data_IF_282336548724
#
_entry.id   IF_282336548724
#
_cell.length_a   1.000
_cell.length_b   1.000
_cell.length_c   1.000
_cell.angle_alpha   90.00
_cell.angle_beta   90.00
_cell.angle_gamma   90.00
#
_symmetry.space_group_name_H-M   'P 1'
#
loop_
_entity.id
_entity.type
_entity.pdbx_description
1 polymer ?
#
# COMPACT_ATOMS: atom_id res chain seq x y z
N UNK A 1 59.26 -17.62 23.27
CA UNK A 1 57.98 -18.46 22.33
C UNK A 1 57.04 -17.34 22.48
N UNK A 2 57.18 -16.21 22.14
CA UNK A 2 55.80 -15.22 21.94
C UNK A 2 55.44 -15.68 20.49
N UNK A 3 53.72 -16.03 20.95
CA UNK A 3 53.08 -16.80 19.57
C UNK A 3 52.42 -15.15 19.19
N UNK A 4 52.89 -14.43 18.42
CA UNK A 4 51.73 -13.59 17.59
C UNK A 4 50.61 -14.40 16.67
N UNK A 5 49.69 -14.89 17.60
CA UNK A 5 48.06 -15.16 16.53
C UNK A 5 47.71 -13.82 15.62
N UNK A 6 48.28 -13.67 14.49
CA UNK A 6 47.34 -13.08 13.38
C UNK A 6 46.10 -13.70 13.30
N UNK A 7 45.09 -12.64 14.19
CA UNK A 7 43.82 -12.50 13.55
C UNK A 7 43.45 -12.04 12.45
N UNK A 8 43.50 -13.28 11.19
CA UNK A 8 42.65 -12.14 10.35
C UNK A 8 41.37 -12.86 10.24
N UNK A 9 40.69 -11.56 10.43
CA UNK A 9 39.08 -10.80 10.06
C UNK A 9 39.25 -10.82 9.17
N UNK A 10 39.06 -11.97 8.47
CA UNK A 10 38.19 -11.89 6.95
C UNK A 10 36.79 -11.65 7.38
N UNK A 11 36.23 -10.71 7.28
CA UNK A 11 34.93 -9.79 7.07
C UNK A 11 34.41 -10.51 6.21
N UNK A 12 33.51 -11.89 6.11
CA UNK A 12 32.59 -11.81 4.61
C UNK A 12 31.59 -11.52 4.97
N UNK A 13 31.86 -9.58 4.23
CA UNK A 13 31.05 -8.72 3.66
C UNK A 13 29.79 -9.69 3.09
N UNK A 14 28.92 -9.14 2.83
CA UNK A 14 27.71 -9.65 2.39
C UNK A 14 28.04 -9.48 0.93
N UNK A 15 26.80 -10.09 0.23
CA UNK A 15 26.80 -9.57 -0.99
C UNK A 15 26.38 -7.91 -1.58
N UNK A 16 27.16 -7.03 -2.35
CA UNK A 16 26.68 -5.84 -2.67
C UNK A 16 24.89 -5.24 -2.85
N UNK A 17 24.52 -4.38 -1.65
CA UNK A 17 22.90 -4.59 -1.62
C UNK A 17 22.36 -3.78 -3.24
N UNK A 18 21.67 -4.53 -4.01
CA UNK A 18 20.88 -4.26 -5.49
C UNK A 18 20.23 -2.89 -5.21
N UNK A 19 19.85 -2.46 -6.28
CA UNK A 19 19.01 -0.94 -6.00
C UNK A 19 17.83 -1.70 -6.10
N UNK A 20 16.65 -1.04 -5.18
CA UNK A 20 15.52 -1.94 -4.29
C UNK A 20 14.53 -1.48 -5.44
N UNK A 21 13.50 -2.03 -5.56
CA UNK A 21 11.89 -2.11 -6.16
C UNK A 21 11.19 -1.79 -5.08
N UNK A 22 10.77 -0.68 -4.61
CA UNK A 22 9.33 -0.73 -3.29
C UNK A 22 8.06 -0.75 -3.79
N UNK A 23 7.34 -2.01 -3.09
CA UNK A 23 5.58 -2.17 -3.99
C UNK A 23 4.90 -1.08 -3.10
N UNK A 24 5.65 -0.16 -1.98
CA UNK A 24 4.60 0.46 -1.37
C UNK A 24 5.59 2.20 -1.02
N UNK A 25 5.33 2.85 -1.92
CA UNK A 25 5.64 4.56 -1.28
C UNK A 25 4.12 4.61 -1.84
N UNK A 26 3.95 6.28 -1.69
CA UNK A 26 2.91 7.33 -1.34
C UNK A 26 3.14 8.58 -2.52
N UNK A 27 2.03 9.11 -2.93
CA UNK A 27 1.83 10.17 -3.61
C UNK A 27 0.97 11.09 -3.78
N UNK A 28 1.46 12.19 -3.01
CA UNK A 28 0.66 13.53 -3.12
C UNK A 28 0.22 14.09 -4.13
N UNK A 29 -1.29 13.84 -4.27
CA UNK A 29 -1.75 14.54 -5.36
C UNK A 29 -1.93 16.01 -5.66
N UNK A 30 -1.49 16.06 -6.88
CA UNK A 30 -0.84 17.52 -7.45
C UNK A 30 -2.53 18.26 -7.35
N UNK A 31 -2.32 19.73 -6.93
CA UNK A 31 -3.84 20.51 -6.82
C UNK A 31 -4.66 20.44 -7.94
N UNK A 32 -3.89 20.42 -9.59
CA UNK A 32 -4.54 20.91 -10.37
C UNK A 32 -4.97 19.16 -11.24
N UNK A 33 -4.86 17.99 -10.54
CA UNK A 33 -5.38 16.82 -10.88
C UNK A 33 -6.42 16.74 -11.58
N UNK A 34 -7.69 16.80 -10.93
CA UNK A 34 -8.99 16.73 -11.28
C UNK A 34 -9.41 18.08 -12.14
N UNK A 35 -9.00 19.35 -12.23
CA UNK A 35 -9.13 20.44 -12.21
C UNK A 35 -9.00 20.46 -13.85
N UNK A 36 -7.82 19.57 -13.93
CA UNK A 36 -7.11 20.07 -15.75
C UNK A 36 -7.58 19.09 -16.48
N UNK A 37 -7.91 17.82 -15.88
CA UNK A 37 -8.70 16.56 -16.43
C UNK A 37 -10.28 16.41 -16.16
N UNK A 38 -10.87 17.01 -15.80
CA UNK A 38 -12.26 16.55 -15.51
C UNK A 38 -12.98 17.66 -16.73
N UNK A 39 -14.13 17.63 -16.74
CA UNK A 39 -15.18 18.13 -17.98
C UNK A 39 -15.34 19.85 -17.36
N UNK A 40 -15.61 20.97 -18.06
CA UNK A 40 -15.57 21.90 -17.16
C UNK A 40 -16.74 22.55 -16.05
N UNK A 41 -17.98 21.91 -16.62
CA UNK A 41 -18.69 21.81 -15.75
C UNK A 41 -18.89 21.16 -14.00
N UNK A 42 -17.27 20.29 -14.12
CA UNK A 42 -17.19 20.07 -12.97
C UNK A 42 -16.07 20.89 -12.20
N UNK A 43 -15.55 21.65 -12.91
CA UNK A 43 -14.07 21.90 -11.92
C UNK A 43 -14.25 22.62 -10.69
N UNK A 44 -15.75 23.29 -10.62
CA UNK A 44 -16.01 24.01 -9.00
C UNK A 44 -16.52 22.87 -7.93
N UNK A 45 -17.03 21.30 -8.54
CA UNK A 45 -17.20 20.70 -7.51
C UNK A 45 -16.39 19.45 -7.46
N UNK A 46 -15.30 19.36 -8.59
CA UNK A 46 -14.30 18.59 -8.18
C UNK A 46 -13.57 18.68 -6.76
N UNK A 47 -12.77 17.94 -6.26
CA UNK A 47 -11.39 17.52 -5.59
C UNK A 47 -10.44 18.79 -6.07
N UNK A 48 -10.46 19.77 -5.28
CA UNK A 48 -9.84 20.80 -5.36
C UNK A 48 -8.66 21.74 -4.36
N UNK A 49 -7.45 22.09 -4.50
CA UNK A 49 -7.12 22.68 -3.10
C UNK A 49 -6.92 24.09 -2.92
N UNK A 50 -7.73 24.16 -1.72
CA UNK A 50 -7.87 25.78 -1.09
C UNK A 50 -6.75 25.82 -0.10
N UNK A 51 -6.17 27.39 -0.16
CA UNK A 51 -5.27 27.31 1.07
C UNK A 51 -5.80 27.89 2.47
N UNK A 52 -6.41 27.62 3.15
CA UNK A 52 -7.09 28.10 3.91
C UNK A 52 -6.25 27.60 5.80
N UNK A 53 -6.99 28.95 6.70
CA UNK A 53 -6.40 28.35 7.82
C UNK A 53 -6.25 27.07 8.61
N UNK A 54 -5.32 26.81 9.31
CA UNK A 54 -5.07 25.37 9.78
C UNK A 54 -6.50 25.60 11.25
N UNK A 55 -6.70 24.16 10.86
CA UNK A 55 -8.35 23.86 11.67
C UNK A 55 -7.44 22.80 12.85
N UNK A 56 -8.71 22.49 13.71
CA UNK A 56 -8.42 21.25 14.47
C UNK A 56 -8.48 19.86 13.65
N UNK A 57 -8.72 18.91 14.10
CA UNK A 57 -8.33 17.47 13.68
C UNK A 57 -9.60 16.53 15.09
N UNK A 58 -10.16 16.27 14.78
CA UNK A 58 -11.38 15.21 15.75
C UNK A 58 -10.95 13.89 15.44
N UNK A 59 -10.50 13.12 16.04
CA UNK A 59 -10.91 11.68 16.18
C UNK A 59 -12.53 11.57 16.15
N UNK A 60 -13.39 11.38 15.25
CA UNK A 60 -14.91 10.97 15.13
C UNK A 60 -14.82 9.38 15.27
N UNK A 61 -15.42 8.42 15.91
CA UNK A 61 -15.62 6.84 15.50
C UNK A 61 -14.83 6.45 14.77
N UNK A 62 -13.21 6.30 15.23
CA UNK A 62 -12.22 6.04 14.53
C UNK A 62 -11.64 7.36 12.72
N UNK A 63 -12.69 7.97 12.58
CA UNK A 63 -12.55 8.79 11.46
C UNK A 63 -11.69 9.81 11.53
N UNK A 64 -10.95 10.69 11.41
CA UNK A 64 -10.66 11.84 11.57
C UNK A 64 -11.43 12.77 10.71
N UNK A 65 -12.21 13.65 11.85
CA UNK A 65 -13.04 15.19 11.03
C UNK A 65 -12.35 16.31 11.37
N UNK A 66 -12.22 16.88 10.13
CA UNK A 66 -11.31 18.24 9.87
C UNK A 66 -12.18 19.23 9.57
N UNK A 67 -12.07 20.12 9.90
CA UNK A 67 -12.58 21.58 9.14
C UNK A 67 -11.20 22.81 9.05
N UNK A 68 -11.45 24.08 8.22
CA UNK A 68 -10.63 25.07 8.28
C UNK A 68 -10.64 26.14 9.61
N UNK A 69 -9.63 26.21 9.61
CA UNK A 69 -10.10 27.23 11.62
C UNK A 69 -10.25 28.53 10.50
N UNK A 70 -10.71 29.95 11.80
CA UNK A 70 -10.92 31.20 11.17
C UNK A 70 -9.92 31.58 11.12
N UNK A 71 -8.51 31.38 11.64
CA UNK A 71 -7.41 32.00 12.14
C UNK A 71 -6.42 31.62 11.97
N UNK A 72 -5.19 31.86 11.87
CA UNK A 72 -3.91 31.17 12.19
C UNK A 72 -3.21 31.22 10.96
N UNK A 73 -2.30 30.33 10.86
CA UNK A 73 -1.35 30.19 9.27
C UNK A 73 -2.25 29.16 8.21
N UNK A 74 -2.03 29.61 6.84
CA UNK A 74 -2.43 28.53 6.18
C UNK A 74 -1.76 27.76 5.39
N UNK A 75 -2.71 26.32 5.22
CA UNK A 75 -2.42 25.18 5.12
C UNK A 75 -3.04 24.77 3.77
N UNK A 76 -2.81 23.55 2.96
CA UNK A 76 -3.22 23.06 1.46
C UNK A 76 -4.13 22.30 2.32
N UNK A 77 -5.46 22.39 1.88
CA UNK A 77 -6.61 22.01 1.88
C UNK A 77 -7.52 20.99 0.50
N UNK A 78 -7.94 20.11 0.74
CA UNK A 78 -8.50 19.32 0.00
C UNK A 78 -9.84 19.68 0.20
N UNK A 79 -10.60 19.98 -0.93
CA UNK A 79 -12.50 20.23 -0.38
C UNK A 79 -12.88 18.98 -1.66
N UNK A 80 -13.62 18.46 -1.33
CA UNK A 80 -14.65 17.67 -2.35
C UNK A 80 -16.21 17.35 -1.55
N UNK A 81 -17.23 18.16 -2.15
CA UNK A 81 -18.09 17.54 -1.45
C UNK A 81 -18.74 18.44 -0.42
N UNK A 82 -18.99 17.66 0.68
CA UNK A 82 -18.66 17.42 2.44
C UNK A 82 -17.34 16.99 3.04
N UNK A 83 -16.96 16.91 2.01
CA UNK A 83 -15.28 16.63 2.84
C UNK A 83 -14.24 17.25 2.62
N UNK A 84 -13.92 17.53 3.68
CA UNK A 84 -12.52 18.43 4.20
C UNK A 84 -11.35 17.85 4.65
N UNK A 85 -9.76 17.85 3.93
CA UNK A 85 -8.83 17.30 4.20
C UNK A 85 -7.40 18.38 4.02
N UNK A 86 -6.88 18.18 5.18
CA UNK A 86 -5.46 19.25 5.57
C UNK A 86 -4.35 17.95 5.22
N UNK A 87 -3.38 18.38 4.00
CA UNK A 87 -2.46 17.86 3.53
C UNK A 87 -1.41 17.85 4.98
N UNK A 88 -1.36 16.66 5.82
CA UNK A 88 -0.31 16.40 6.99
C UNK A 88 1.49 16.66 6.63
N UNK A 89 1.97 16.89 7.57
CA UNK A 89 3.45 16.50 7.68
C UNK A 89 3.97 14.93 8.16
N UNK A 90 2.72 14.41 8.46
CA UNK A 90 2.77 12.97 8.90
C UNK A 90 2.77 12.01 7.17
N UNK A 91 2.03 12.64 6.57
CA UNK A 91 2.05 11.83 5.34
C UNK A 91 3.08 12.10 4.32
N UNK A 92 4.07 13.47 4.24
CA UNK A 92 5.02 14.14 3.41
C UNK A 92 6.10 14.18 4.59
N UNK A 93 6.78 13.54 5.44
CA UNK A 93 7.46 13.86 6.49
C UNK A 93 9.25 13.10 5.69
N UNK A 94 9.04 13.04 4.85
CA UNK A 94 11.00 12.55 4.04
C UNK A 94 11.66 14.07 4.20
N UNK A 95 12.52 14.06 4.90
CA UNK A 95 13.41 15.45 5.40
C UNK A 95 13.26 15.50 6.34
N UNK A 96 12.10 15.39 7.35
CA UNK A 96 11.99 16.05 8.39
C UNK A 96 12.40 15.32 9.47
N UNK A 97 13.24 15.33 11.25
CA UNK A 97 13.38 14.58 12.22
C UNK A 97 11.83 14.23 12.55
N UNK A 98 12.22 13.11 13.49
CA UNK A 98 10.41 12.17 13.62
C UNK A 98 10.07 12.56 14.69
N UNK A 99 11.03 13.57 15.36
CA UNK A 99 10.40 14.19 16.52
C UNK A 99 9.62 16.09 16.13
N UNK A 100 10.08 16.51 14.98
CA UNK A 100 9.32 17.22 14.32
C UNK A 100 8.16 16.91 13.24
N UNK A 101 7.55 15.85 13.48
CA UNK A 101 6.64 15.55 12.61
C UNK A 101 5.39 15.16 12.89
N UNK A 102 4.34 16.07 12.78
CA UNK A 102 2.83 15.88 13.35
C UNK A 102 1.87 15.90 12.39
N UNK A 103 0.35 15.90 12.95
CA UNK A 103 -0.54 15.78 12.29
C UNK A 103 -1.09 17.78 11.72
N UNK A 104 -0.05 18.61 12.11
CA UNK A 104 -0.77 19.61 11.20
C UNK A 104 -0.39 19.66 10.10
N UNK A 105 -1.24 20.81 9.36
CA UNK A 105 -1.30 20.77 7.73
C UNK A 105 0.00 21.25 7.33
N UNK A 106 0.20 21.07 6.29
CA UNK A 106 1.51 21.78 5.53
C UNK A 106 1.31 22.32 4.23
N UNK A 107 1.81 22.96 3.25
CA UNK A 107 1.84 23.37 1.88
C UNK A 107 2.55 22.68 1.12
N UNK A 108 2.23 22.54 -0.15
CA UNK A 108 3.67 22.32 -1.21
C UNK A 108 4.61 22.60 -1.04
N UNK A 109 4.79 23.60 -0.90
CA UNK A 109 6.59 24.62 -0.20
C UNK A 109 7.21 23.64 1.05
N UNK A 110 6.03 23.13 1.76
CA UNK A 110 7.05 22.74 2.60
C UNK A 110 7.31 21.19 2.53
N UNK A 111 6.69 20.59 1.68
CA UNK A 111 6.79 19.44 1.44
C UNK A 111 8.14 18.83 0.12
N UNK A 112 8.85 17.83 0.20
CA UNK A 112 9.64 17.79 -0.56
C UNK A 112 9.52 17.66 -1.89
N UNK A 113 9.67 18.18 -3.06
CA UNK A 113 9.05 18.42 -4.27
C UNK A 113 8.95 16.66 -4.74
N UNK A 114 10.01 15.63 -4.56
CA UNK A 114 9.42 14.15 -4.28
C UNK A 114 8.27 13.60 -4.33
N UNK A 115 7.56 14.28 -3.33
CA UNK A 115 6.48 13.44 -2.80
C UNK A 115 5.23 13.71 -4.03
N UNK A 116 5.32 15.02 -4.98
CA UNK A 116 4.31 14.81 -5.88
C UNK A 116 4.58 15.43 -6.86
N UNK A 117 6.11 15.60 -7.41
CA UNK A 117 6.43 15.80 -8.83
C UNK A 117 7.43 15.03 -9.44
N UNK A 118 7.25 14.13 -10.20
CA UNK A 118 7.94 12.47 -10.88
C UNK A 118 9.32 12.80 -11.05
N UNK A 119 9.42 14.13 -11.55
CA UNK A 119 11.30 14.47 -12.04
C UNK A 119 11.99 14.05 -10.22
N UNK A 120 11.41 15.19 -9.86
CA UNK A 120 11.64 15.32 -8.36
C UNK A 120 11.64 13.76 -7.83
N UNK A 121 10.78 13.09 -7.62
CA UNK A 121 10.37 11.57 -6.77
C UNK A 121 11.42 10.50 -7.71
N UNK A 122 12.01 10.94 -8.78
CA UNK A 122 12.96 9.80 -9.47
C UNK A 122 14.33 10.42 -8.52
N UNK A 123 14.89 11.41 -8.43
CA UNK A 123 15.44 11.93 -7.71
C UNK A 123 16.38 11.30 -6.66
N UNK A 124 14.92 11.89 -6.11
CA UNK A 124 14.84 11.23 -4.35
C UNK A 124 14.78 9.83 -4.03
N UNK A 125 14.20 9.23 -5.55
CA UNK A 125 14.62 7.74 -5.50
C UNK A 125 16.30 7.24 -5.44
N UNK A 126 16.99 8.01 -5.84
CA UNK A 126 18.24 8.37 -6.42
C UNK A 126 18.97 7.91 -4.98
N UNK A 127 18.68 9.01 -4.17
CA UNK A 127 19.26 9.40 -2.94
C UNK A 127 18.98 7.89 -1.76
N UNK A 128 17.70 7.66 -2.27
CA UNK A 128 17.14 6.20 -1.09
C UNK A 128 17.92 4.60 -1.67
N UNK A 129 18.75 4.85 -2.52
CA UNK A 129 18.90 3.06 -2.81
C UNK A 129 17.66 2.55 -3.74
N UNK A 130 16.46 3.60 -4.21
CA UNK A 130 15.45 2.69 -4.51
C UNK A 130 15.81 3.42 -6.85
N UNK A 131 15.46 1.76 -7.19
CA UNK A 131 15.25 1.79 -8.52
C UNK A 131 14.22 2.13 -9.64
N UNK A 132 13.03 1.66 -8.75
CA UNK A 132 11.55 1.18 -8.94
C UNK A 132 10.55 1.88 -8.21
N UNK A 133 9.41 2.54 -7.75
CA UNK A 133 8.45 2.61 -6.91
C UNK A 133 7.30 2.08 -7.71
N UNK A 134 6.74 1.94 -6.33
CA UNK A 134 4.78 1.83 -7.07
C UNK A 134 4.06 2.64 -6.24
N UNK A 135 3.69 3.75 -6.42
CA UNK A 135 2.89 4.33 -4.83
C UNK A 135 1.18 4.75 -4.99
N UNK A 136 0.96 4.06 -3.98
CA UNK A 136 -0.42 4.33 -3.56
C UNK A 136 -1.09 6.12 -3.21
N UNK A 137 -2.60 6.56 -3.47
CA UNK A 137 -2.62 7.47 -3.15
C UNK A 137 -2.73 7.75 -1.88
N UNK A 138 -2.57 9.50 -1.78
CA UNK A 138 -3.18 9.89 -0.48
C UNK A 138 -4.54 10.29 -0.24
N UNK A 139 -4.65 11.31 -0.85
CA UNK A 139 -6.46 12.20 -0.99
C UNK A 139 -7.43 11.06 -1.23
N UNK A 140 -7.26 10.52 -2.42
CA UNK A 140 -8.07 9.36 -2.21
C UNK A 140 -8.57 8.48 -1.31
N UNK A 141 -7.18 8.44 -0.56
CA UNK A 141 -6.62 7.45 0.28
C UNK A 141 -6.24 6.48 -0.39
N UNK A 142 -6.19 5.12 0.78
CA UNK A 142 -5.28 3.86 0.14
C UNK A 142 -5.70 3.09 -1.17
N UNK A 143 -7.57 3.39 -1.46
CA UNK A 143 -7.97 2.44 -2.50
C UNK A 143 -9.20 3.00 -3.07
N UNK A 144 -9.14 4.46 -3.01
CA UNK A 144 -10.30 5.19 -3.75
C UNK A 144 -11.64 5.13 -2.77
N UNK A 145 -11.24 5.09 -1.29
CA UNK A 145 -12.84 5.38 -0.32
C UNK A 145 -13.38 6.50 -0.43
N UNK A 146 -12.21 7.85 -1.08
CA UNK A 146 -13.12 8.83 -0.85
C UNK A 146 -14.02 8.92 -2.26
N UNK A 147 -13.94 8.73 -3.43
CA UNK A 147 -14.73 8.07 -4.23
C UNK A 147 -16.29 7.62 -3.95
N UNK A 148 -15.72 6.37 -2.84
CA UNK A 148 -17.17 5.62 -2.56
C UNK A 148 -17.88 6.15 -1.49
N UNK A 149 -17.37 7.16 -0.56
CA UNK A 149 -18.05 7.69 0.50
C UNK A 149 -18.81 8.76 0.16
N UNK A 150 -18.46 9.48 -1.40
CA UNK A 150 -19.17 10.50 -2.24
C UNK A 150 -20.46 10.10 -2.67
N UNK A 151 -21.44 11.32 -2.59
CA UNK A 151 -22.59 10.99 -3.15
C UNK A 151 -22.94 10.72 -4.85
N UNK A 152 -22.10 11.67 -5.64
CA UNK A 152 -22.30 12.12 -6.66
C UNK A 152 -21.49 11.07 -7.09
N UNK A 153 -22.24 9.82 -7.28
CA UNK A 153 -21.29 8.90 -8.19
C UNK A 153 -21.01 8.53 -9.77
N UNK A 154 -21.30 9.78 -10.80
CA UNK A 154 -21.08 9.74 -11.87
C UNK A 154 -19.60 10.48 -11.98
N UNK A 155 -19.78 11.87 -11.05
CA UNK A 155 -18.62 12.64 -10.62
C UNK A 155 -17.38 11.52 -9.80
N UNK A 156 -17.71 11.07 -9.07
CA UNK A 156 -16.87 9.87 -8.83
C UNK A 156 -16.39 8.94 -9.61
N UNK A 157 -16.91 8.32 -10.58
CA UNK A 157 -16.58 7.66 -11.90
C UNK A 157 -15.30 8.12 -12.35
N UNK A 158 -15.97 9.82 -13.13
CA UNK A 158 -14.83 10.44 -13.93
C UNK A 158 -13.50 11.04 -12.43
N UNK A 159 -13.47 11.43 -11.16
CA UNK A 159 -12.21 11.49 -11.02
C UNK A 159 -11.96 10.50 -10.74
N UNK A 160 -12.18 9.13 -10.70
CA UNK A 160 -11.15 7.84 -10.52
C UNK A 160 -10.80 7.48 -11.80
N UNK A 161 -11.15 7.90 -13.08
CA UNK A 161 -10.74 7.87 -14.23
C UNK A 161 -9.78 8.79 -14.71
N UNK A 162 -10.14 10.05 -13.99
CA UNK A 162 -9.05 11.07 -14.21
C UNK A 162 -7.67 10.50 -13.36
N UNK A 163 -7.60 10.18 -11.92
CA UNK A 163 -6.44 9.15 -11.42
C UNK A 163 -5.89 8.89 -12.07
N UNK A 164 -6.51 7.60 -12.38
CA UNK A 164 -5.61 6.59 -13.42
C UNK A 164 -5.70 6.87 -14.91
N UNK A 165 -5.79 8.09 -15.70
CA UNK A 165 -5.22 8.47 -16.39
C UNK A 165 -3.89 9.75 -16.11
N UNK A 166 -3.99 10.18 -14.95
CA UNK A 166 -2.66 11.37 -14.30
C UNK A 166 -1.55 10.20 -13.90
N UNK A 167 -2.11 9.10 -13.07
CA UNK A 167 -0.76 7.75 -12.84
C UNK A 167 -0.45 7.79 -13.90
N UNK A 168 -0.67 7.17 -15.06
CA UNK A 168 -0.14 6.39 -16.13
C UNK A 168 0.57 7.43 -16.86
N UNK A 169 0.02 8.57 -17.18
CA UNK A 169 0.26 9.41 -18.54
C UNK A 169 1.23 10.08 -17.78
N UNK A 170 1.01 10.82 -16.68
CA UNK A 170 2.06 11.82 -16.28
C UNK A 170 2.71 11.57 -15.14
N UNK A 171 2.10 11.09 -14.20
CA UNK A 171 2.93 10.58 -12.71
C UNK A 171 4.66 9.45 -13.33
N UNK A 172 3.61 8.44 -13.73
CA UNK A 172 4.58 7.38 -14.01
C UNK A 172 5.08 7.45 -16.12
N UNK A 173 4.44 8.39 -16.76
CA UNK A 173 4.64 8.41 -17.88
C UNK A 173 6.09 9.22 -18.66
N UNK A 174 6.67 9.93 -17.64
CA UNK A 174 8.09 10.02 -18.69
C UNK A 174 9.09 9.16 -17.61
N UNK A 175 9.23 8.32 -17.08
CA UNK A 175 9.88 7.84 -15.70
C UNK A 175 10.58 6.42 -16.30
N UNK A 176 10.93 6.01 -17.50
CA UNK A 176 11.67 5.60 -17.94
C UNK A 176 10.75 3.72 -17.31
N UNK A 177 10.15 3.47 -16.53
CA UNK A 177 9.43 2.08 -15.99
C UNK A 177 9.85 2.33 -14.52
N UNK A 178 10.62 3.55 -14.11
CA UNK A 178 10.75 3.72 -12.54
C UNK A 178 9.66 3.80 -12.14
N UNK A 179 8.70 4.43 -12.15
CA UNK A 179 7.32 4.86 -11.08
C UNK A 179 6.22 3.97 -12.15
N UNK A 180 6.14 3.07 -11.27
CA UNK A 180 4.90 1.82 -11.51
C UNK A 180 3.66 2.15 -11.60
N UNK A 181 2.76 2.01 -12.06
CA UNK A 181 1.18 2.50 -12.09
C UNK A 181 0.42 1.90 -11.29
N UNK A 182 0.02 2.16 -9.90
CA UNK A 182 -1.08 1.77 -9.44
C UNK A 182 -2.43 2.52 -10.01
N UNK A 183 -3.42 1.82 -10.30
CA UNK A 183 -4.46 2.46 -10.81
C UNK A 183 -5.62 1.96 -9.55
N UNK A 184 -6.96 2.46 -9.42
CA UNK A 184 -8.05 3.13 -8.57
C UNK A 184 -9.72 2.00 -9.19
N UNK A 185 -10.26 1.57 -8.82
CA UNK A 185 -11.47 1.13 -9.05
C UNK A 185 -12.50 1.69 -8.47
N UNK A 186 -13.80 1.94 -8.92
CA UNK A 186 -15.00 2.14 -8.22
C UNK A 186 -15.61 1.29 -7.50
N UNK A 187 -15.53 1.18 -6.24
CA UNK A 187 -15.54 0.27 -5.26
C UNK A 187 -17.28 0.10 -4.86
N UNK A 188 -18.67 1.03 -5.52
CA UNK A 188 -19.55 0.58 -5.33
C UNK A 188 -20.16 -0.45 -6.85
N UNK A 189 -19.11 -0.95 -7.50
CA UNK A 189 -19.98 -1.63 -8.65
C UNK A 189 -18.97 -2.27 -9.06
N UNK A 190 -19.06 -3.80 -9.40
CA UNK A 190 -18.06 -4.83 -9.49
C UNK A 190 -17.82 -4.72 -10.94
N UNK A 191 -18.77 -4.96 -11.45
CA UNK A 191 -19.08 -4.47 -12.69
C UNK A 191 -17.75 -3.64 -14.05
N UNK A 192 -18.25 -2.38 -13.45
CA UNK A 192 -17.46 -1.41 -13.47
C UNK A 192 -15.86 -1.50 -13.02
N UNK A 193 -15.88 -1.51 -11.80
CA UNK A 193 -14.34 -2.14 -11.40
C UNK A 193 -13.78 -2.92 -12.45
N UNK A 194 -14.18 -3.95 -12.76
CA UNK A 194 -13.51 -4.54 -13.84
C UNK A 194 -13.63 -4.54 -15.12
N UNK A 195 -14.34 -3.04 -15.72
CA UNK A 195 -14.17 -2.67 -16.93
C UNK A 195 -13.03 -1.45 -16.76
N UNK A 196 -12.76 -0.94 -15.69
CA UNK A 196 -11.66 -0.62 -15.37
C UNK A 196 -10.32 -0.92 -15.13
N UNK A 197 -10.53 -2.77 -14.53
CA UNK A 197 -9.22 -3.56 -14.67
C UNK A 197 -8.90 -3.52 -16.01
N UNK A 198 -9.52 -4.11 -16.92
CA UNK A 198 -9.56 -4.36 -18.61
C UNK A 198 -8.63 -2.89 -19.47
N UNK A 199 -9.39 -1.67 -19.60
CA UNK A 199 -8.72 -0.26 -19.45
C UNK A 199 -7.43 -0.18 -19.20
N UNK A 200 -7.52 -0.16 -18.17
CA UNK A 200 -5.88 -0.49 -17.59
C UNK A 200 -4.86 -0.76 -17.57
N UNK A 201 -5.28 -2.69 -17.81
CA UNK A 201 -4.27 -3.58 -18.40
C UNK A 201 -3.94 -3.24 -19.87
N UNK A 202 -4.60 -2.99 -20.39
CA UNK A 202 -4.49 -2.60 -22.21
C UNK A 202 -3.30 -1.49 -22.42
N UNK A 203 -3.21 -0.91 -21.06
CA UNK A 203 -2.30 0.03 -21.17
C UNK A 203 -0.83 -0.45 -20.28
N UNK A 204 -0.76 -1.44 -20.51
CA UNK A 204 0.30 -2.09 -19.54
C UNK A 204 -0.10 -1.99 -17.76
N UNK A 205 -0.68 -1.33 -17.52
CA UNK A 205 -0.99 -1.77 -15.90
C UNK A 205 -0.75 -3.08 -15.51
N UNK A 206 -0.55 -3.12 -14.27
CA UNK A 206 -0.75 -4.54 -13.67
C UNK A 206 -0.72 -4.48 -11.96
N UNK A 207 -0.95 -3.33 -11.67
CA UNK A 207 -1.59 -3.40 -10.06
C UNK A 207 -2.50 -2.01 -9.83
N UNK A 208 -3.63 -3.03 -9.31
CA UNK A 208 -4.68 -1.84 -8.87
C UNK A 208 -4.95 -2.15 -7.23
N UNK A 209 -5.12 -1.09 -6.66
CA UNK A 209 -5.49 -0.60 -5.40
C UNK A 209 -6.95 -1.33 -4.75
N UNK A 210 -7.14 -1.66 -3.52
CA UNK A 210 -8.27 -2.21 -3.46
C UNK A 210 -8.51 -2.45 -1.67
N UNK A 211 -9.82 -2.76 -1.21
CA UNK A 211 -9.53 -3.00 0.46
C UNK A 211 -9.19 -4.52 0.92
N UNK A 212 -8.74 -4.36 2.18
CA UNK A 212 -8.64 -5.51 2.56
C UNK A 212 -9.76 -6.02 3.08
N UNK A 213 -10.50 -5.34 3.20
CA UNK A 213 -11.75 -4.92 4.85
C UNK A 213 -12.94 -4.84 3.84
N UNK A 214 -13.17 -4.90 2.74
CA UNK A 214 -14.83 -4.22 1.82
C UNK A 214 -16.01 -3.96 2.89
N UNK A 215 -16.34 -5.04 3.44
CA UNK A 215 -17.42 -4.75 4.38
C UNK A 215 -17.27 -3.69 5.55
N UNK A 216 -16.02 -3.49 5.91
CA UNK A 216 -15.83 -2.26 6.76
C UNK A 216 -16.39 -1.20 6.21
N UNK A 217 -16.17 -1.14 4.74
CA UNK A 217 -16.38 0.28 4.05
C UNK A 217 -18.07 0.03 3.86
N UNK A 218 -18.64 -0.85 4.09
CA UNK A 218 -20.14 -1.10 3.63
C UNK A 218 -20.72 -1.57 2.67
N UNK A 219 -19.31 -2.37 2.19
CA UNK A 219 -19.63 -3.40 0.79
C UNK A 219 -19.86 -4.51 0.57
N UNK A 220 -20.22 -5.11 -0.40
CA UNK A 220 -20.41 -6.31 -0.08
C UNK A 220 -19.15 -7.31 0.44
N UNK A 221 -19.37 -8.41 0.45
CA UNK A 221 -18.35 -9.20 1.55
C UNK A 221 -17.92 -10.06 0.27
N UNK A 222 -16.46 -10.27 0.09
CA UNK A 222 -16.05 -11.38 -0.93
C UNK A 222 -16.37 -12.55 -0.74
N UNK A 223 -16.76 -12.91 0.13
CA UNK A 223 -17.47 -14.60 -0.07
C UNK A 223 -18.87 -14.43 -0.71
N UNK A 224 -19.60 -13.04 -0.87
CA UNK A 224 -20.80 -13.43 -1.57
C UNK A 224 -20.86 -13.77 -3.02
N UNK A 225 -19.81 -13.42 -3.74
CA UNK A 225 -19.62 -13.51 -5.50
C UNK A 225 -19.70 -12.45 -5.65
N UNK A 226 -19.89 -11.18 -5.41
CA UNK A 226 -20.47 -10.13 -5.97
C UNK A 226 -19.21 -9.49 -6.69
N UNK A 227 -17.91 -9.86 -5.80
CA UNK A 227 -16.75 -9.25 -6.53
C UNK A 227 -16.12 -10.21 -7.29
N UNK A 228 -16.63 -11.07 -7.48
CA UNK A 228 -16.63 -11.79 -8.60
C UNK A 228 -15.83 -11.39 -9.99
N UNK A 229 -16.98 -10.56 -10.37
CA UNK A 229 -16.21 -9.96 -11.83
C UNK A 229 -14.92 -9.13 -11.58
N UNK A 230 -14.48 -8.70 -10.25
CA UNK A 230 -13.19 -7.90 -10.78
C UNK A 230 -12.06 -8.79 -10.20
N UNK A 231 -12.65 -9.88 -9.36
CA UNK A 231 -11.34 -10.82 -8.98
C UNK A 231 -10.93 -11.65 -10.66
N UNK A 232 -11.56 -11.78 -11.50
CA UNK A 232 -11.75 -12.54 -12.95
C UNK A 232 -11.15 -11.65 -13.51
N UNK A 233 -11.38 -10.22 -13.68
CA UNK A 233 -10.20 -9.52 -14.59
C UNK A 233 -9.23 -9.19 -13.80
N UNK A 234 -9.33 -8.87 -13.14
CA UNK A 234 -7.89 -9.22 -12.11
C UNK A 234 -6.59 -10.68 -12.58
N UNK A 235 -7.38 -11.65 -12.57
CA UNK A 235 -6.96 -13.12 -12.56
C UNK A 235 -6.80 -13.00 -14.54
N UNK A 236 -7.35 -12.74 -15.05
CA UNK A 236 -7.14 -12.90 -16.44
C UNK A 236 -6.27 -11.90 -17.28
N UNK A 237 -5.70 -10.54 -16.77
CA UNK A 237 -5.14 -9.41 -16.71
C UNK A 237 -3.83 -9.58 -15.89
N UNK A 238 -3.37 -10.52 -15.41
CA UNK A 238 -2.15 -10.66 -14.54
C UNK A 238 -1.95 -8.77 -13.54
N UNK A 239 -3.30 -8.86 -12.96
CA UNK A 239 -3.47 -7.41 -12.23
C UNK A 239 -3.72 -7.92 -11.20
N UNK A 240 -2.55 -7.33 -9.98
CA UNK A 240 -2.03 -7.65 -9.08
C UNK A 240 -2.95 -6.87 -7.88
N UNK A 241 -3.50 -7.52 -7.16
CA UNK A 241 -4.89 -6.80 -5.89
C UNK A 241 -3.60 -6.54 -5.29
N UNK A 242 -3.31 -4.89 -4.56
CA UNK A 242 -2.82 -4.52 -4.06
C UNK A 242 -3.97 -3.91 -2.81
N UNK A 243 -3.52 -4.43 -1.61
CA UNK A 243 -4.15 -3.97 -0.08
C UNK A 243 -3.19 -3.41 0.61
N UNK A 244 -3.87 -2.55 1.05
CA UNK A 244 -2.64 -1.50 1.84
C UNK A 244 -3.09 -0.97 3.08
N UNK A 245 -3.11 -1.57 4.35
CA UNK A 245 -2.66 -1.67 5.81
C UNK A 245 -3.88 -1.02 6.61
N UNK A 246 -4.15 0.86 5.86
CA UNK A 246 -5.13 1.00 6.00
C UNK A 246 -6.66 1.95 4.95
N UNK A 247 -6.71 0.35 4.59
CA UNK A 247 -7.71 0.63 3.52
C UNK A 247 -9.08 -0.15 3.67
N UNK A 248 -9.04 -0.45 5.11
CA UNK A 248 -10.37 -0.96 5.62
C UNK A 248 -11.30 0.25 6.34
N UNK A 249 -10.04 1.70 6.78
CA UNK A 249 -10.43 3.09 7.21
C UNK A 249 -10.77 2.43 8.82
N UNK A 250 -10.75 1.39 9.64
CA UNK A 250 -10.81 1.25 10.37
C UNK A 250 -9.80 0.69 11.34
N UNK A 251 -9.91 0.89 12.27
CA UNK A 251 -8.78 -0.07 13.17
C UNK A 251 -9.04 -0.64 15.05
N UNK A 252 -8.16 -1.84 14.81
CA UNK A 252 -8.59 -2.17 16.35
C UNK A 252 -7.94 -1.41 17.32
N UNK A 253 -9.32 -0.42 18.26
CA UNK A 253 -8.84 0.02 19.71
C UNK A 253 -9.57 -0.68 20.11
N UNK A 254 -8.52 -0.99 21.42
CA UNK A 254 -9.12 -1.39 22.87
C UNK A 254 -10.09 -0.68 23.84
N UNK A 255 -9.55 0.57 23.83
CA UNK A 255 -10.39 1.71 24.37
C UNK A 255 -10.33 3.26 23.89
N UNK A 256 -11.27 3.88 24.29
CA UNK A 256 -11.71 5.06 23.88
C UNK A 256 -10.72 6.27 24.08
N UNK A 257 -9.91 5.72 24.77
CA UNK A 257 -8.74 6.63 26.15
C UNK A 257 -7.34 6.10 25.45
N UNK A 258 -7.25 5.47 24.88
CA UNK A 258 -6.18 4.57 24.63
C UNK A 258 -4.91 5.56 23.76
N UNK A 259 -3.74 6.06 23.54
CA UNK A 259 -3.26 6.75 23.24
C UNK A 259 -2.89 6.61 21.46
N UNK A 260 -2.97 6.93 20.85
CA UNK A 260 -3.10 6.85 19.16
C UNK A 260 -1.94 5.71 18.56
N UNK A 261 -0.44 5.67 19.44
CA UNK A 261 0.97 4.93 19.52
C UNK A 261 0.07 3.39 19.57
N UNK A 262 -1.40 2.72 20.68
CA UNK A 262 -1.83 2.03 20.42
C UNK A 262 -2.76 1.18 19.04
N UNK A 263 -3.48 1.94 18.66
CA UNK A 263 -3.78 1.68 17.25
C UNK A 263 -2.81 2.02 16.48
N UNK A 264 -2.26 2.66 15.74
CA UNK A 264 -0.50 2.12 14.92
C UNK A 264 -0.12 1.48 15.54
N UNK A 265 0.09 0.60 16.57
CA UNK A 265 1.24 -0.68 16.69
C UNK A 265 -0.04 -1.89 16.51
N UNK A 266 -1.63 -1.74 16.19
CA UNK A 266 -2.39 -2.75 15.94
C UNK A 266 -2.92 -2.95 14.90
N UNK A 267 -2.14 -1.83 14.29
CA UNK A 267 -2.93 -1.94 12.18
C UNK A 267 -3.12 -2.97 11.51
N UNK A 268 -1.29 -4.09 11.75
CA UNK A 268 -1.27 -5.33 11.32
C UNK A 268 -2.58 -6.50 11.25
N UNK A 269 -3.40 -5.77 12.26
CA UNK A 269 -4.20 -7.17 12.76
C UNK A 269 -5.46 -6.84 11.63
N UNK A 270 -5.68 -5.81 11.07
CA UNK A 270 -6.28 -5.44 9.93
C UNK A 270 -5.86 -6.27 9.01
N UNK A 271 -4.87 -6.75 8.34
CA UNK A 271 -4.07 -7.38 7.22
C UNK A 271 -4.25 -8.88 7.54
N UNK A 272 -4.39 -9.12 8.91
CA UNK A 272 -4.54 -10.34 9.62
C UNK A 272 -5.47 -11.13 9.15
N UNK A 273 -6.75 -9.97 9.72
CA UNK A 273 -8.03 -10.58 9.82
C UNK A 273 -8.56 -10.89 8.19
N UNK A 274 -7.86 -9.92 7.56
CA UNK A 274 -8.03 -10.11 5.73
C UNK A 274 -7.58 -11.22 5.03
N UNK A 275 -6.39 -11.61 5.22
CA UNK A 275 -5.60 -12.86 5.03
C UNK A 275 -6.24 -13.84 5.28
N UNK A 276 -6.84 -14.33 6.38
CA UNK A 276 -7.43 -14.96 6.86
C UNK A 276 -8.80 -15.14 6.19
N UNK A 277 -9.55 -14.34 5.44
CA UNK A 277 -10.52 -14.14 5.53
C UNK A 277 -10.67 -14.21 3.85
N UNK A 278 -9.69 -13.87 3.55
CA UNK A 278 -9.31 -13.92 2.12
C UNK A 278 -9.38 -16.15 2.01
N UNK A 279 -8.38 -16.22 3.22
CA UNK A 279 -8.34 -17.47 2.99
C UNK A 279 -8.98 -18.31 2.97
N UNK A 280 -9.74 -18.13 3.77
CA UNK A 280 -11.41 -19.42 3.89
C UNK A 280 -12.24 -18.96 2.78
N UNK A 281 -12.30 -17.56 2.22
CA UNK A 281 -13.66 -17.61 1.08
C UNK A 281 -13.92 -18.32 -0.19
N UNK A 282 -13.09 -18.59 -0.85
CA UNK A 282 -12.58 -19.64 -1.34
C UNK A 282 -12.38 -19.15 -3.08
N UNK A 283 -12.18 -17.68 -3.00
CA UNK A 283 -11.90 -16.90 -3.72
C UNK A 283 -10.43 -17.04 -4.86
N UNK A 284 -9.38 -17.69 -3.25
CA UNK A 284 -8.29 -18.04 -4.00
C UNK A 284 -8.38 -19.20 -4.55
N UNK A 285 -9.13 -20.37 -4.43
CA UNK A 285 -9.68 -21.17 -5.11
C UNK A 285 -9.93 -21.50 -6.34
N UNK A 286 -11.04 -20.56 -6.51
CA UNK A 286 -11.66 -20.32 -7.86
C UNK A 286 -10.89 -19.57 -8.77
N UNK A 287 -10.14 -18.65 -8.64
CA UNK A 287 -9.03 -18.16 -9.38
C UNK A 287 -7.54 -18.20 -8.43
N UNK A 288 -6.89 -19.39 -9.31
CA UNK A 288 -5.84 -19.51 -9.02
C UNK A 288 -4.49 -19.15 -9.74
N UNK A 289 -4.75 -18.04 -10.29
CA UNK A 289 -3.94 -17.18 -11.38
C UNK A 289 -3.81 -15.64 -10.30
N UNK A 290 -5.11 -15.39 -9.59
CA UNK A 290 -5.23 -14.23 -8.84
C UNK A 290 -3.87 -13.93 -8.14
N UNK A 291 -3.56 -12.40 -7.70
CA UNK A 291 -2.24 -12.13 -6.79
C UNK A 291 -2.61 -11.20 -6.25
N UNK A 292 -2.37 -11.27 -4.82
CA UNK A 292 -2.90 -10.25 -3.52
C UNK A 292 -1.53 -9.98 -2.87
N UNK A 293 -1.33 -9.08 -2.70
CA UNK A 293 -0.43 -8.29 -2.13
C UNK A 293 -0.83 -7.39 -1.03
N UNK A 294 -0.24 -7.67 0.24
CA UNK A 294 -0.24 -6.56 1.38
C UNK A 294 0.98 -6.08 1.49
N UNK A 295 0.49 -4.56 1.32
CA UNK A 295 1.50 -3.42 1.30
C UNK A 295 1.24 -3.19 3.12
N UNK A 296 1.86 -1.99 3.61
CA UNK A 296 2.43 -1.40 4.60
C UNK A 296 2.14 -2.78 6.03
N UNK A 297 2.48 -3.83 5.76
CA UNK A 297 1.60 -4.63 6.74
C UNK A 297 2.15 -5.34 7.31
N UNK A 298 3.85 -5.18 7.32
CA UNK A 298 4.84 -6.33 8.04
C UNK A 298 4.80 -7.77 7.09
N UNK A 299 5.36 -8.73 7.71
CA UNK A 299 5.45 -10.44 7.56
C UNK A 299 5.55 -10.79 8.63
N UNK A 300 5.92 -10.84 9.70
CA UNK A 300 6.21 -11.71 10.97
C UNK A 300 4.77 -11.89 11.59
N UNK A 301 3.76 -11.55 11.07
CA UNK A 301 2.25 -11.86 11.99
C UNK A 301 2.22 -13.28 11.31
N UNK A 302 2.65 -13.24 9.73
CA UNK A 302 2.33 -14.41 8.79
C UNK A 302 2.31 -15.50 9.17
N UNK A 303 3.71 -15.81 9.47
CA UNK A 303 3.46 -17.86 10.13
C UNK A 303 2.74 -18.20 11.18
N UNK A 304 2.31 -17.57 12.33
CA UNK A 304 1.44 -17.98 12.82
C UNK A 304 0.07 -17.73 12.29
N UNK A 305 -0.34 -16.43 11.77
CA UNK A 305 -1.16 -16.75 10.89
C UNK A 305 -1.85 -18.00 10.04
N UNK A 306 -1.14 -18.77 9.58
CA UNK A 306 -1.08 -19.74 8.94
C UNK A 306 -1.16 -20.56 9.37
N UNK A 307 -0.15 -21.18 10.56
CA UNK A 307 -0.15 -22.21 11.51
C UNK A 307 -1.36 -22.22 12.54
N UNK A 308 -2.10 -21.38 12.52
CA UNK A 308 -3.43 -21.30 12.86
C UNK A 308 -4.48 -21.72 12.27
N UNK A 309 -4.49 -20.76 11.09
CA UNK A 309 -5.47 -21.24 9.86
C UNK A 309 -5.52 -22.70 9.73
N UNK A 310 -4.23 -23.04 9.26
CA UNK A 310 -4.07 -24.53 9.08
C UNK A 310 -4.83 -25.73 10.26
N UNK A 311 -4.78 -24.74 11.30
CA UNK A 311 -5.05 -26.02 12.56
C UNK A 311 -6.65 -25.98 13.06
N UNK A 312 -7.20 -24.64 12.08
CA UNK A 312 -8.43 -24.76 12.44
C UNK A 312 -9.00 -25.03 10.85
N UNK A 313 -8.62 -25.36 9.94
CA UNK A 313 -9.18 -26.44 8.72
C UNK A 313 -8.83 -27.45 9.10
N UNK A 314 -8.24 -28.24 9.79
CA UNK A 314 -8.13 -29.60 10.26
C UNK A 314 -9.36 -30.08 11.62
N UNK A 315 -8.87 -29.22 12.82
CA UNK A 315 -9.59 -29.54 14.07
C UNK A 315 -10.66 -28.87 14.50
N UNK A 316 -11.50 -28.18 13.36
CA UNK A 316 -12.63 -27.38 13.25
C UNK A 316 -13.38 -27.68 12.09
N UNK A 317 -13.08 -28.38 11.53
CA UNK A 317 -13.68 -29.10 10.21
C UNK A 317 -15.10 -29.63 10.40
N UNK A 318 -15.32 -29.71 11.25
CA UNK A 318 -16.68 -30.71 11.78
C UNK A 318 -17.79 -29.98 11.76
N UNK A 319 -17.31 -28.41 11.98
CA UNK A 319 -18.43 -27.27 12.67
C UNK A 319 -18.18 -26.07 11.55
N UNK A 320 -17.14 -25.75 11.37
CA UNK A 320 -16.58 -24.47 10.51
C UNK A 320 -17.26 -24.48 9.17
N UNK A 321 -17.37 -25.57 8.26
CA UNK A 321 -17.46 -25.72 6.97
C UNK A 321 -16.45 -24.94 6.53
N UNK A 322 -15.38 -25.18 6.81
CA UNK A 322 -14.25 -24.56 6.09
C UNK A 322 -13.47 -25.31 4.91
N UNK A 323 -13.84 -26.58 4.84
CA UNK A 323 -13.36 -27.52 3.53
C UNK A 323 -14.58 -27.57 2.39
N UNK A 324 -15.90 -27.13 2.49
CA UNK A 324 -16.75 -26.47 1.75
C UNK A 324 -16.74 -25.47 0.58
N UNK A 325 -15.33 -24.81 1.15
CA UNK A 325 -15.05 -23.65 0.26
C UNK A 325 -13.69 -23.82 -0.16
N UNK A 326 -12.78 -24.22 0.75
CA UNK A 326 -11.70 -24.46 0.52
C UNK A 326 -10.79 -26.26 0.24
N UNK A 327 -10.61 -26.82 -0.97
CA UNK A 327 -10.17 -28.24 -0.81
C UNK A 327 -9.17 -28.04 -0.09
N UNK A 328 -8.18 -27.40 -0.10
CA UNK A 328 -6.91 -27.26 0.40
C UNK A 328 -6.14 -26.40 1.90
N UNK A 329 -5.57 -26.58 2.71
CA UNK A 329 -5.25 -26.29 3.72
C UNK A 329 -5.14 -24.70 3.50
N UNK A 330 -5.46 -23.40 3.91
CA UNK A 330 -5.13 -22.34 3.86
C UNK A 330 -4.18 -22.00 3.30
N UNK A 331 -2.62 -22.49 4.42
CA UNK A 331 -1.30 -22.11 3.56
C UNK A 331 -1.39 -22.66 2.51
N UNK A 332 -1.61 -23.63 1.54
CA UNK A 332 -1.14 -23.50 0.50
C UNK A 332 -2.35 -22.36 -0.80
N UNK A 333 -3.06 -21.84 -0.47
CA UNK A 333 -3.14 -20.89 -1.15
C UNK A 333 -2.29 -19.46 -0.67
N UNK A 334 -1.81 -19.29 0.22
CA UNK A 334 -0.81 -18.37 0.23
C UNK A 334 0.63 -18.65 -0.43
N UNK A 335 0.95 -19.56 0.37
CA UNK A 335 2.26 -19.61 -0.63
C UNK A 335 1.76 -19.77 -2.07
N UNK A 336 0.92 -20.26 -2.86
CA UNK A 336 0.45 -20.12 -4.23
C UNK A 336 0.39 -18.63 -4.59
N UNK A 337 -0.35 -17.89 -3.77
CA UNK A 337 -0.90 -16.75 -4.68
C UNK A 337 -0.44 -15.01 -3.77
N UNK A 338 -0.29 -15.40 -2.60
CA UNK A 338 -0.40 -13.94 -1.61
C UNK A 338 1.18 -13.60 -1.70
N UNK A 339 1.47 -12.51 -1.59
CA UNK A 339 2.69 -11.57 -1.34
C UNK A 339 2.49 -10.70 0.03
N UNK A 340 3.28 -10.75 1.08
CA UNK A 340 3.44 -9.63 2.32
C UNK A 340 4.41 -8.39 1.68
N UNK A 341 4.13 -7.24 1.97
CA UNK A 341 5.53 -6.41 2.36
C UNK A 341 5.85 -6.09 3.23
N UNK A 342 7.02 -5.40 3.56
CA UNK A 342 7.76 -5.11 4.74
C UNK A 342 8.99 -4.45 4.35
N UNK A 343 9.36 -3.58 5.57
CA UNK A 343 10.35 -2.42 5.30
C UNK A 343 11.25 -2.47 6.56
N UNK A 344 10.62 -2.47 8.19
CA UNK A 344 10.78 -2.89 9.37
C UNK A 344 10.67 -3.83 10.25
N UNK A 345 11.55 -4.98 9.61
CA UNK A 345 10.36 -6.23 10.17
C UNK A 345 11.46 -7.56 10.09
N UNK A 346 12.13 -7.35 11.69
CA UNK A 346 13.28 -8.33 11.96
C UNK A 346 12.75 -9.47 12.35
N UNK A 347 11.55 -9.49 13.06
CA UNK A 347 10.31 -11.37 13.11
C UNK A 347 10.73 -11.56 12.18
N UNK A 348 9.94 -11.05 11.21
CA UNK A 348 9.49 -11.53 9.97
C UNK A 348 10.87 -11.83 8.95
N UNK A 349 11.95 -10.88 9.14
CA UNK A 349 13.24 -11.86 8.84
C UNK A 349 14.14 -13.12 9.29
N UNK A 350 14.03 -13.32 10.46
CA UNK A 350 13.89 -14.13 11.71
C UNK A 350 13.30 -15.73 11.24
N UNK A 351 12.23 -15.66 11.13
CA UNK A 351 10.93 -16.11 9.99
C UNK A 351 11.06 -16.66 8.58
N UNK A 352 12.35 -16.10 7.76
CA UNK A 352 11.79 -16.34 6.53
C UNK A 352 11.53 -17.42 5.62
N UNK A 353 12.21 -18.45 6.04
CA UNK A 353 11.70 -20.05 5.71
C UNK A 353 10.32 -20.30 6.16
N UNK A 354 9.51 -19.67 6.96
CA UNK A 354 8.10 -19.71 7.14
C UNK A 354 7.46 -19.03 6.74
N UNK A 355 7.50 -17.46 6.45
CA UNK A 355 7.15 -16.44 5.55
C UNK A 355 7.62 -16.95 4.31
N UNK A 356 8.24 -17.61 3.60
CA UNK A 356 8.59 -17.81 2.26
C UNK A 356 9.56 -16.96 1.64
N UNK A 357 10.25 -17.08 1.26
CA UNK A 357 11.40 -15.67 0.37
C UNK A 357 10.69 -15.38 -0.56
N UNK A 358 10.13 -16.43 -1.49
CA UNK A 358 9.16 -15.85 -2.61
C UNK A 358 7.56 -15.16 -2.85
N UNK A 359 7.35 -15.34 -1.71
CA UNK A 359 5.95 -14.94 -1.34
C UNK A 359 6.38 -13.38 -0.30
N UNK A 360 7.33 -12.48 -0.40
CA UNK A 360 7.59 -11.23 0.08
C UNK A 360 7.95 -10.24 -0.90
N UNK A 361 7.88 -9.09 -0.58
CA UNK A 361 8.79 -7.98 -1.13
C UNK A 361 9.11 -7.28 -0.05
N UNK A 362 9.54 -6.00 -0.96
CA UNK A 362 10.37 -4.88 -0.22
C UNK A 362 9.75 -3.28 -0.22
N UNK A 363 9.33 -2.78 1.16
CA UNK A 363 9.42 -1.13 0.65
C UNK A 363 9.83 -0.53 0.75
N UNK A 364 9.77 1.01 1.04
CA UNK A 364 10.40 2.29 1.38
C UNK A 364 9.46 3.38 2.55
N UNK A 365 7.87 3.24 1.88
CA UNK A 365 7.24 3.52 2.74
C UNK A 365 7.15 5.59 2.44
N UNK A 366 7.79 5.80 1.08
CA UNK A 366 8.12 6.94 1.00
C UNK A 366 7.26 8.21 0.19
N UNK A 367 6.82 8.85 1.34
CA UNK A 367 7.52 9.74 1.90
C UNK A 367 6.92 9.76 3.46
N UNK A 368 5.88 8.76 3.69
CA UNK A 368 5.54 8.88 4.85
C UNK A 368 6.50 8.56 6.19
N UNK A 369 6.35 8.87 7.31
CA UNK A 369 6.58 8.79 9.06
C UNK A 369 7.47 7.44 9.15
N UNK A 370 6.68 6.53 8.53
CA UNK A 370 7.47 5.41 8.88
C UNK A 370 8.67 4.95 8.03
N UNK A 371 8.58 5.38 6.88
CA UNK A 371 9.24 5.28 5.96
C UNK A 371 10.64 5.46 5.89
N UNK A 372 11.61 4.61 5.30
CA UNK A 372 13.06 4.74 5.61
C UNK A 372 14.21 5.40 4.77
N UNK A 373 13.42 6.44 4.04
CA UNK A 373 14.03 7.66 3.49
C UNK A 373 15.25 8.38 4.51
N UNK A 374 15.94 8.86 3.77
CA UNK A 374 16.77 8.13 2.76
C UNK A 374 18.19 7.04 3.21
N UNK A 375 17.52 6.52 4.24
CA UNK A 375 18.74 5.33 4.97
C UNK A 375 18.23 3.55 4.22
N UNK A 376 17.57 3.83 3.13
CA UNK A 376 17.27 2.12 2.62
C UNK A 376 17.87 1.25 2.65
N UNK A 377 19.25 1.41 1.92
CA UNK A 377 20.52 1.04 1.84
C UNK A 377 20.93 0.00 3.31
N UNK A 378 20.66 1.27 4.32
CA UNK A 378 21.44 0.75 5.42
C UNK A 378 20.31 -0.31 6.23
N UNK A 379 19.15 0.40 6.19
CA UNK A 379 18.09 -0.55 6.77
C UNK A 379 17.90 -1.95 6.24
N UNK A 380 17.96 -2.38 4.95
CA UNK A 380 18.09 -3.21 3.48
C UNK A 380 19.73 -4.10 4.49
N UNK A 381 20.43 -3.49 4.42
CA UNK A 381 21.68 -4.03 4.88
C UNK A 381 21.49 -5.01 6.06
N UNK A 382 21.15 -4.09 7.10
CA UNK A 382 20.78 -4.67 8.36
C UNK A 382 19.96 -5.51 8.49
N UNK A 383 19.01 -6.04 7.74
CA UNK A 383 17.75 -6.41 7.65
C UNK A 383 18.01 -8.26 7.18
N UNK A 384 18.61 -7.93 5.76
CA UNK A 384 18.74 -9.40 5.28
C UNK A 384 20.22 -9.26 4.43
N UNK A 385 20.71 -8.01 4.18
CA UNK A 385 22.69 -8.05 3.60
C UNK A 385 23.56 -9.13 4.33
N UNK A 386 22.97 -10.04 4.88
CA UNK A 386 23.98 -11.40 5.52
C UNK A 386 23.45 -12.50 4.76
N UNK A 387 22.34 -12.57 4.05
CA UNK A 387 21.62 -13.29 3.01
C UNK A 387 22.90 -13.68 1.93
N UNK A 388 22.55 -14.95 1.48
CA UNK A 388 23.20 -15.04 -0.07
C UNK A 388 22.61 -14.49 -0.98
N UNK A 389 24.02 -13.87 -2.14
CA UNK A 389 23.20 -12.77 -2.82
C UNK A 389 21.84 -13.30 -3.93
N UNK A 390 21.26 -14.18 -4.21
CA UNK A 390 19.81 -15.05 -4.57
C UNK A 390 18.86 -14.67 -3.81
N UNK A 391 18.87 -14.71 -2.15
CA UNK A 391 18.40 -14.40 -1.39
C UNK A 391 18.40 -12.43 -1.44
N UNK A 392 19.16 -12.15 -1.20
CA UNK A 392 19.54 -10.52 -1.46
C UNK A 392 18.67 -10.07 -2.49
N UNK A 393 18.75 -10.15 -3.57
CA UNK A 393 17.97 -10.03 -4.98
C UNK A 393 16.78 -10.14 -4.87
N UNK A 394 16.24 -11.42 -4.58
CA UNK A 394 14.95 -11.75 -4.25
C UNK A 394 13.78 -10.85 -3.74
N UNK A 395 14.57 -10.84 -2.47
CA UNK A 395 14.03 -9.61 -1.34
C UNK A 395 14.38 -8.05 -1.85
N UNK A 396 15.71 -8.00 -2.38
CA UNK A 396 15.46 -6.29 -2.75
C UNK A 396 14.77 -5.86 -3.86
N UNK A 397 14.33 -6.75 -4.90
CA UNK A 397 13.53 -6.48 -6.01
C UNK A 397 13.11 -7.72 -6.86
N UNK A 398 13.82 -9.02 -7.05
CA UNK A 398 12.96 -9.72 -7.74
C UNK A 398 12.06 -10.55 -7.71
N UNK A 399 11.29 -10.74 -6.90
CA UNK A 399 10.26 -10.78 -6.09
C UNK A 399 9.23 -9.86 -6.54
N UNK A 400 9.33 -8.66 -6.60
CA UNK A 400 8.42 -7.01 -6.93
C UNK A 400 8.64 -7.33 -8.75
N UNK A 401 9.60 -7.49 -9.35
CA UNK A 401 9.77 -7.91 -11.25
C UNK A 401 9.00 -9.08 -11.36
N UNK A 402 8.85 -10.14 -10.90
CA UNK A 402 8.07 -11.65 -11.45
C UNK A 402 6.72 -10.87 -10.87
N UNK A 403 6.27 -10.44 -9.71
CA UNK A 403 5.09 -10.16 -9.22
C UNK A 403 4.07 -8.84 -9.99
N UNK A 404 5.34 -7.99 -10.66
CA UNK A 404 4.52 -7.03 -11.04
C UNK A 404 4.77 -6.82 -12.86
N UNK A 405 5.43 -8.07 -13.49
CA UNK A 405 5.90 -8.36 -14.81
C UNK A 405 6.65 -7.00 -15.15
N UNK A 406 7.97 -6.95 -14.46
CA UNK A 406 8.11 -5.46 -14.41
C UNK A 406 9.72 -5.87 -15.73
N UNK A 407 9.89 -4.63 -16.70
CA UNK A 407 10.94 -4.92 -17.24
C UNK A 407 12.12 -3.99 -17.01
N UNK A 408 12.61 -5.44 -15.65
CA UNK A 408 14.30 -4.89 -15.14
C UNK A 408 15.48 -6.03 -15.08
N UNK A 409 16.13 -5.93 -15.85
CA UNK A 409 17.28 -6.89 -16.08
C UNK A 409 17.77 -8.19 -14.67
#
# INVERSE_FOLDING_TARGET
MTMTAESSTESSAGPEMPRIISVDDHVVEPPELWSSRLPAKYRNVSPRIEYLPQGEVVLDGGTYRERPGTEGRNVAWWLYEDHTYSIKRLIAAAGYPYDEVSVEGITYDEMRPGCWQPKARVADMEMNHTDASLCFPNYPRCCGQLFNERQDKQLSLLCVKAYNDWMVEEWCGDSGGRLIPLCLVPLWDADLAAAEIYRNAERGVRAVAFSELPTWLGLPSIHSGYWDPFFSACAETGTVVCMHIGSGTRTVSPADDAPDAVTASLIFCNSAASLVDFLYSGVLHRYPDLKLMYAEAQIGWIPYALERADDVWVTHAGWSGAKNNIPEPPSFYYYRQVYGCFFKDSVGMDMLDRVGIDNITFETDYPHTDGTWPNTKEVATRLFGHLDAESVYKIARGNAIKLLGLDFD
#
